data_IF_785635953065
#
_entry.id   IF_785635953065
#
_cell.length_a   1.000
_cell.length_b   1.000
_cell.length_c   1.000
_cell.angle_alpha   90.00
_cell.angle_beta   90.00
_cell.angle_gamma   90.00
#
_symmetry.space_group_name_H-M   'P 1'
#
loop_
_entity.id
_entity.type
_entity.pdbx_description
1 polymer ?
#
# COMPACT_ATOMS: atom_id res chain seq x y z
N UNK A 1 11.54 6.11 -10.64
CA UNK A 1 11.13 7.28 -10.80
C UNK A 1 9.87 8.28 -11.30
N UNK A 2 9.94 7.70 -12.34
CA UNK A 2 8.78 8.90 -13.49
C UNK A 2 7.17 7.96 -12.15
N UNK A 3 7.18 6.88 -11.77
CA UNK A 3 5.74 6.77 -11.06
C UNK A 3 6.04 7.77 -10.46
N UNK A 4 6.46 7.75 -8.81
CA UNK A 4 6.69 8.75 -7.74
C UNK A 4 6.13 10.63 -8.33
N UNK A 5 6.49 10.37 -9.74
CA UNK A 5 6.71 11.97 -10.34
C UNK A 5 5.05 11.95 -10.11
N UNK A 6 4.65 10.75 -11.36
CA UNK A 6 3.15 10.62 -11.39
C UNK A 6 2.22 10.88 -10.22
N UNK A 7 2.55 9.90 -9.18
CA UNK A 7 1.70 10.07 -8.04
C UNK A 7 1.92 11.12 -7.62
N UNK A 8 2.54 11.85 -7.28
CA UNK A 8 3.10 13.10 -6.41
C UNK A 8 2.31 14.25 -7.42
N UNK A 9 2.29 14.46 -8.54
CA UNK A 9 1.68 15.27 -9.44
C UNK A 9 -0.20 15.25 -9.72
N UNK A 10 -0.46 13.48 -9.68
CA UNK A 10 -1.95 13.42 -9.36
C UNK A 10 -2.43 13.43 -7.94
N UNK A 11 -1.78 13.66 -7.06
CA UNK A 11 -2.03 13.81 -5.29
C UNK A 11 -2.19 15.40 -5.52
N UNK A 12 -1.54 16.02 -5.67
CA UNK A 12 -1.26 17.58 -6.04
C UNK A 12 -2.59 18.42 -6.84
N UNK A 13 -3.12 17.51 -8.18
CA UNK A 13 -3.71 18.30 -8.72
C UNK A 13 -5.04 17.28 -8.08
N UNK A 14 -5.24 16.35 -7.61
CA UNK A 14 -6.57 15.99 -6.71
C UNK A 14 -6.65 16.98 -5.73
N UNK A 15 -5.95 17.02 -5.02
CA UNK A 15 -5.99 18.19 -3.85
C UNK A 15 -6.93 19.34 -4.28
N UNK A 16 -5.93 20.07 -5.25
CA UNK A 16 -6.29 21.54 -5.83
C UNK A 16 -7.76 21.03 -6.67
N UNK A 17 -8.12 20.31 -7.20
CA UNK A 17 -9.17 20.46 -7.45
C UNK A 17 -10.31 19.61 -6.89
N UNK A 18 -9.89 19.36 -6.07
CA UNK A 18 -11.48 18.60 -4.32
C UNK A 18 -11.51 19.90 -4.03
N UNK A 19 -10.29 21.07 -3.54
CA UNK A 19 -10.47 22.58 -3.10
C UNK A 19 -11.10 23.31 -4.16
N UNK A 20 -10.90 23.12 -4.90
CA UNK A 20 -11.44 24.26 -5.79
C UNK A 20 -13.38 24.02 -5.96
N UNK A 21 -13.15 22.73 -5.99
CA UNK A 21 -14.82 22.37 -6.51
C UNK A 21 -14.99 22.96 -7.79
N UNK A 22 -14.63 23.09 -9.06
CA UNK A 22 -15.38 23.93 -10.59
C UNK A 22 -15.64 23.10 -10.94
N UNK A 23 -15.31 21.20 -10.48
CA UNK A 23 -16.05 20.85 -11.85
C UNK A 23 -15.75 19.16 -10.95
N UNK A 24 -17.70 18.62 -10.74
CA UNK A 24 -17.58 17.10 -9.98
C UNK A 24 -17.03 15.82 -10.78
N UNK A 25 -16.70 16.78 -12.25
CA UNK A 25 -16.71 15.62 -13.16
C UNK A 25 -14.90 15.21 -13.16
N UNK A 26 -14.14 16.67 -13.10
CA UNK A 26 -12.72 16.59 -12.85
C UNK A 26 -11.82 16.14 -11.53
N UNK A 27 -12.82 16.93 -10.06
CA UNK A 27 -12.24 16.13 -9.20
C UNK A 27 -12.99 14.83 -8.80
N UNK A 28 -13.63 14.04 -9.28
CA UNK A 28 -14.07 11.99 -9.39
C UNK A 28 -12.37 11.80 -10.47
N UNK A 29 -12.26 12.25 -11.46
CA UNK A 29 -11.50 11.90 -12.26
C UNK A 29 -9.94 11.79 -11.60
N UNK A 30 -9.94 12.99 -11.14
CA UNK A 30 -8.15 13.13 -10.15
C UNK A 30 -8.39 12.17 -8.77
N UNK A 31 -9.37 11.82 -8.54
CA UNK A 31 -9.10 11.01 -7.31
C UNK A 31 -9.07 9.63 -7.91
N UNK A 32 -10.00 9.08 -8.85
CA UNK A 32 -9.73 7.65 -9.19
C UNK A 32 -8.47 7.42 -9.86
N UNK A 33 -7.52 8.72 -10.86
CA UNK A 33 -6.18 8.57 -10.95
C UNK A 33 -5.30 8.15 -10.19
N UNK A 34 -5.33 9.17 -8.78
CA UNK A 34 -4.79 8.64 -7.69
C UNK A 34 -4.56 7.33 -7.33
N UNK A 35 -5.81 6.65 -7.09
CA UNK A 35 -6.08 5.29 -6.77
C UNK A 35 -5.45 4.42 -7.54
N UNK A 36 -5.89 4.85 -8.70
CA UNK A 36 -5.45 4.03 -9.79
C UNK A 36 -3.64 3.98 -10.17
N UNK A 37 -2.94 5.03 -9.94
CA UNK A 37 -1.25 5.28 -9.20
C UNK A 37 -1.23 4.38 -8.41
N UNK A 38 -1.93 4.57 -6.96
CA UNK A 38 -1.50 3.38 -5.52
C UNK A 38 -1.34 2.54 -6.09
N UNK A 39 -2.31 1.90 -6.87
CA UNK A 39 -2.66 0.55 -6.91
C UNK A 39 -1.74 -0.53 -7.77
N UNK A 40 -0.75 0.41 -8.80
CA UNK A 40 0.41 -0.08 -9.57
C UNK A 40 1.26 -0.92 -9.02
N UNK A 41 2.03 -0.85 -7.84
CA UNK A 41 2.93 -1.55 -7.25
C UNK A 41 2.33 -2.82 -7.04
N UNK A 42 1.08 -2.93 -6.86
CA UNK A 42 0.69 -4.25 -6.65
C UNK A 42 -0.55 -5.18 -7.55
N UNK A 43 0.11 -4.76 -8.80
CA UNK A 43 -0.49 -5.46 -9.80
C UNK A 43 -0.09 -6.32 -10.63
N UNK A 44 1.42 -6.39 -10.24
CA UNK A 44 2.68 -6.85 -10.31
C UNK A 44 3.26 -8.65 -10.47
N UNK A 45 1.74 -8.70 -8.99
CA UNK A 45 1.84 -10.24 -8.39
C UNK A 45 0.34 -11.01 -8.71
N UNK A 46 0.54 -11.28 -9.74
CA UNK A 46 -0.65 -11.91 -11.00
C UNK A 46 -1.51 -11.39 -11.31
N UNK A 47 -2.24 -12.71 -12.19
CA UNK A 47 -3.49 -11.68 -13.19
C UNK A 47 -5.00 -11.55 -12.78
N UNK A 48 -4.63 -12.13 -11.00
CA UNK A 48 -6.01 -11.72 -10.24
C UNK A 48 -5.80 -10.61 -9.67
N UNK A 49 -4.63 -10.14 -9.56
CA UNK A 49 -4.63 -8.99 -8.80
C UNK A 49 -5.06 -7.61 -9.56
N UNK A 50 -4.46 -7.85 -10.86
CA UNK A 50 -5.04 -7.24 -11.94
C UNK A 50 -6.41 -6.81 -12.67
N UNK A 51 -7.06 -7.84 -12.31
CA UNK A 51 -8.28 -8.53 -12.11
C UNK A 51 -9.32 -7.63 -11.10
N UNK A 52 -8.52 -7.86 -10.27
CA UNK A 52 -9.40 -7.05 -8.87
C UNK A 52 -9.10 -5.65 -8.70
N UNK A 53 -7.59 -4.81 -9.18
CA UNK A 53 -7.74 -4.20 -9.49
C UNK A 53 -8.22 -3.06 -10.29
N UNK A 54 -8.85 -3.62 -10.83
CA UNK A 54 -9.60 -3.12 -12.34
C UNK A 54 -11.03 -3.07 -12.05
N UNK A 55 -11.60 -4.15 -11.91
CA UNK A 55 -12.75 -4.20 -11.23
C UNK A 55 -13.08 -3.06 -9.64
N UNK A 56 -11.71 -3.28 -8.95
CA UNK A 56 -12.57 -2.07 -7.83
C UNK A 56 -11.96 -0.44 -8.35
N UNK A 57 -11.16 -0.02 -9.53
CA UNK A 57 -11.20 0.73 -10.11
C UNK A 57 -12.58 1.24 -10.66
N UNK A 58 -13.00 0.11 -12.05
CA UNK A 58 -14.61 0.34 -12.09
C UNK A 58 -15.44 0.60 -11.50
N UNK A 59 -15.98 -0.10 -10.39
CA UNK A 59 -16.90 0.20 -9.37
C UNK A 59 -16.50 1.59 -8.97
N UNK A 60 -15.20 1.92 -8.63
CA UNK A 60 -14.98 3.17 -7.94
C UNK A 60 -15.73 4.48 -9.09
N UNK A 61 -15.46 4.02 -10.19
CA UNK A 61 -15.84 5.07 -11.16
C UNK A 61 -17.11 5.00 -11.77
N UNK A 62 -17.78 4.32 -11.11
CA UNK A 62 -19.13 4.25 -11.71
C UNK A 62 -19.91 4.69 -10.83
N UNK A 63 -19.09 4.46 -9.24
CA UNK A 63 -19.72 4.98 -8.17
C UNK A 63 -19.43 6.67 -7.97
N UNK A 64 -18.48 7.08 -8.49
CA UNK A 64 -18.09 8.42 -8.50
C UNK A 64 -18.62 9.53 -9.64
N UNK A 65 -18.95 8.69 -10.96
CA UNK A 65 -19.57 9.34 -11.81
C UNK A 65 -20.59 10.24 -11.16
N UNK A 66 -20.75 11.10 -12.41
CA UNK A 66 -21.67 12.67 -11.30
C UNK A 66 -22.97 12.32 -11.69
N UNK A 67 -23.09 11.33 -12.80
CA UNK A 67 -24.67 10.98 -13.19
C UNK A 67 -25.44 10.21 -12.07
N UNK A 68 -24.30 9.87 -11.73
CA UNK A 68 -24.87 8.16 -10.45
C UNK A 68 -24.77 8.94 -8.67
N UNK A 69 -24.13 9.99 -8.88
CA UNK A 69 -24.09 10.57 -7.60
C UNK A 69 -25.18 11.98 -7.27
N UNK A 70 -26.05 12.04 -8.53
CA UNK A 70 -26.95 13.03 -8.49
C UNK A 70 -28.53 12.30 -8.32
N UNK A 71 -28.63 10.72 -9.08
CA UNK A 71 -29.97 10.04 -8.64
C UNK A 71 -29.57 9.55 -7.57
N UNK A 72 -28.38 9.13 -6.43
CA UNK A 72 -28.28 8.92 -5.01
C UNK A 72 -28.71 9.83 -4.11
N UNK A 73 -29.07 8.94 -3.15
CA UNK A 73 -30.10 9.35 -2.13
C UNK A 73 -29.04 10.45 -1.23
N UNK A 74 -29.51 11.57 -0.71
CA UNK A 74 -28.31 12.12 0.00
C UNK A 74 -27.38 11.99 1.19
N UNK A 75 -28.17 10.34 1.85
CA UNK A 75 -27.15 9.28 2.62
C UNK A 75 -25.87 9.28 1.96
N UNK A 76 -26.15 8.77 0.56
CA UNK A 76 -24.83 7.85 0.04
C UNK A 76 -23.98 8.62 -0.83
N UNK A 77 -24.90 10.03 -1.19
CA UNK A 77 -23.41 10.60 -1.70
C UNK A 77 -21.99 11.14 -1.51
N UNK A 78 -20.87 11.54 -2.09
CA UNK A 78 -20.25 11.48 -1.48
C UNK A 78 -20.10 13.51 -1.47
N UNK A 79 -19.16 13.94 -0.61
CA UNK A 79 -19.26 15.28 -0.71
C UNK A 79 -17.44 15.77 -1.19
N UNK A 80 -17.84 16.39 -1.73
CA UNK A 80 -16.16 17.56 -2.29
C UNK A 80 -15.35 17.37 -0.77
N UNK A 81 -16.14 17.83 0.39
CA UNK A 81 -15.19 18.16 1.44
C UNK A 81 -14.49 16.32 1.70
N UNK A 82 -15.37 15.48 1.67
CA UNK A 82 -14.92 14.05 2.07
C UNK A 82 -13.82 13.86 0.88
N UNK A 83 -13.86 13.98 0.20
CA UNK A 83 -12.96 13.51 -0.92
C UNK A 83 -11.74 14.55 -0.90
N UNK A 84 -11.66 15.41 -0.56
CA UNK A 84 -10.55 16.29 -0.15
C UNK A 84 -10.12 15.56 1.05
N UNK A 85 -10.75 15.43 2.13
CA UNK A 85 -10.06 15.17 3.56
C UNK A 85 -9.34 13.88 3.03
N UNK A 86 -9.98 12.46 1.94
CA UNK A 86 -8.95 11.48 1.84
C UNK A 86 -7.97 11.87 1.15
N UNK A 87 -7.76 12.56 0.39
CA UNK A 87 -6.51 13.18 -0.89
C UNK A 87 -5.75 13.40 0.15
N UNK A 88 -6.06 14.06 1.01
CA UNK A 88 -4.74 14.77 2.28
C UNK A 88 -4.55 13.87 3.10
N UNK A 89 -5.33 13.18 3.74
CA UNK A 89 -5.25 11.94 4.26
C UNK A 89 -4.13 11.06 4.00
N UNK A 90 -4.30 10.92 2.05
CA UNK A 90 -3.30 10.33 1.78
C UNK A 90 -2.37 10.73 1.38
N UNK A 91 -2.23 11.98 1.03
CA UNK A 91 -0.88 12.92 0.91
C UNK A 91 0.26 12.86 2.01
N UNK A 92 -0.57 12.83 3.22
CA UNK A 92 0.11 12.64 4.51
C UNK A 92 0.46 11.49 4.65
N UNK A 93 -0.12 10.28 4.15
CA UNK A 93 0.89 9.30 4.46
C UNK A 93 1.67 8.83 3.56
N UNK A 94 1.70 9.15 2.60
CA UNK A 94 2.37 9.29 1.31
C UNK A 94 3.58 10.23 1.39
N UNK A 95 3.61 10.71 2.37
CA UNK A 95 4.66 12.22 2.66
C UNK A 95 5.65 10.91 3.59
N UNK A 96 4.92 10.86 4.66
CA UNK A 96 5.40 10.16 6.17
C UNK A 96 6.17 8.39 5.93
N UNK A 97 5.54 7.65 4.60
CA UNK A 97 6.57 6.50 4.25
C UNK A 97 7.25 6.66 3.30
N UNK A 98 7.36 8.44 2.82
CA UNK A 98 8.62 8.38 1.71
C UNK A 98 10.08 8.26 2.14
N UNK A 99 10.39 8.64 3.57
CA UNK A 99 11.44 8.08 4.00
C UNK A 99 11.71 6.55 4.13
N UNK A 100 11.05 5.52 3.69
CA UNK A 100 11.23 4.10 3.53
C UNK A 100 11.54 4.32 2.17
N UNK A 101 11.13 5.06 0.95
CA UNK A 101 11.98 5.42 -0.06
C UNK A 101 13.16 5.22 -0.24
N UNK A 102 14.03 5.81 0.88
CA UNK A 102 15.32 5.75 0.85
C UNK A 102 16.18 4.22 0.90
N UNK A 103 15.33 3.73 1.78
CA UNK A 103 15.99 2.28 2.42
C UNK A 103 15.88 1.47 0.47
N UNK A 104 14.85 1.50 -0.23
CA UNK A 104 14.75 0.69 -1.35
C UNK A 104 15.49 1.33 -2.50
N UNK A 105 15.78 3.20 -2.34
CA UNK A 105 16.96 3.43 -3.15
C UNK A 105 18.30 2.61 -2.97
N UNK A 106 18.74 2.45 -1.49
CA UNK A 106 20.08 2.39 -1.11
C UNK A 106 20.22 1.02 -1.47
N UNK A 107 18.73 -0.31 -1.39
CA UNK A 107 19.10 -1.37 -1.66
C UNK A 107 19.30 -1.44 -3.18
N UNK A 108 18.65 -0.91 -4.24
CA UNK A 108 18.94 -1.14 -5.68
C UNK A 108 20.67 -0.28 -5.94
N UNK A 109 20.77 0.31 -4.89
CA UNK A 109 22.40 -0.01 -5.30
C UNK A 109 23.85 -0.74 -5.17
N UNK A 110 22.71 -2.14 -4.55
CA UNK A 110 23.44 -3.09 -4.13
C UNK A 110 25.04 -2.43 -3.36
N UNK A 111 24.73 -2.49 -2.10
CA UNK A 111 25.89 -1.93 -1.38
C UNK A 111 25.80 -3.25 -0.18
N UNK A 112 27.81 -3.32 0.17
CA UNK A 112 28.48 -4.07 0.66
C UNK A 112 27.32 -4.88 1.83
N UNK A 113 26.46 -4.36 2.83
CA UNK A 113 25.48 -4.44 3.81
C UNK A 113 23.82 -4.29 3.11
N UNK A 114 23.33 -4.89 2.52
CA UNK A 114 22.36 -4.87 2.04
C UNK A 114 21.35 -6.38 2.55
N UNK A 115 20.88 -6.15 3.86
CA UNK A 115 19.84 -7.19 4.30
C UNK A 115 18.94 -6.91 3.93
N UNK A 116 18.69 -8.47 3.80
CA UNK A 116 17.26 -9.11 2.79
C UNK A 116 16.93 -7.83 1.37
N UNK A 117 17.66 -7.29 0.88
CA UNK A 117 17.82 -6.64 -0.46
C UNK A 117 16.06 -6.29 -0.51
N UNK A 118 16.22 -5.21 0.30
CA UNK A 118 14.21 -4.83 -0.13
C UNK A 118 14.31 -3.21 -1.46
N UNK A 119 14.38 -4.24 -2.37
CA UNK A 119 14.26 -3.41 -3.59
C UNK A 119 12.70 -3.21 -4.37
N UNK A 120 11.46 -4.09 -3.64
CA UNK A 120 10.33 -3.76 -4.17
C UNK A 120 9.38 -3.87 -2.77
N UNK A 121 8.78 -3.09 -2.99
CA UNK A 121 7.61 -2.64 -1.40
C UNK A 121 7.57 -4.40 -0.68
N UNK A 122 7.24 -4.93 -1.51
CA UNK A 122 6.71 -6.09 -0.89
C UNK A 122 8.12 -6.99 -0.31
N UNK A 123 9.50 -6.78 -0.65
CA UNK A 123 10.62 -7.38 0.10
C UNK A 123 10.67 -5.97 1.32
N UNK A 124 10.31 -4.69 0.86
CA UNK A 124 10.66 -3.71 1.99
C UNK A 124 9.59 -4.43 3.18
N UNK A 125 8.55 -4.58 2.74
CA UNK A 125 7.79 -5.19 3.84
C UNK A 125 8.02 -6.35 4.64
N UNK A 126 8.50 -7.17 3.80
CA UNK A 126 9.11 -8.52 4.61
C UNK A 126 10.25 -7.92 5.50
N UNK A 127 10.90 -6.73 5.09
CA UNK A 127 12.33 -6.38 5.60
C UNK A 127 11.59 -5.63 6.99
N UNK A 128 10.34 -4.99 7.12
CA UNK A 128 9.91 -3.81 8.12
C UNK A 128 9.33 -4.62 8.83
N UNK A 129 8.68 -6.32 8.60
CA UNK A 129 7.91 -7.20 9.62
C UNK A 129 9.25 -7.96 9.84
N UNK A 130 10.12 -7.50 10.30
CA UNK A 130 11.33 -8.61 10.40
C UNK A 130 10.95 -10.66 10.16
N UNK A 131 10.30 -10.41 9.10
CA UNK A 131 9.92 -11.71 9.04
C UNK A 131 11.15 -12.71 8.68
N UNK A 132 12.40 -12.57 8.32
CA UNK A 132 13.72 -13.44 8.65
C UNK A 132 14.02 -13.93 10.29
N UNK A 133 13.50 -13.22 11.29
CA UNK A 133 13.44 -13.23 12.77
C UNK A 133 12.30 -14.07 13.32
N UNK A 134 11.27 -15.03 12.29
CA UNK A 134 10.16 -15.33 12.50
C UNK A 134 9.39 -14.81 13.39
N UNK A 135 7.92 -15.56 13.39
CA UNK A 135 6.68 -14.99 14.33
C UNK A 135 6.90 -15.43 15.48
N UNK A 136 6.94 -14.66 16.70
CA UNK A 136 6.93 -14.69 17.84
C UNK A 136 5.57 -14.66 18.22
N UNK A 137 4.24 -15.68 19.14
CA UNK A 137 3.14 -15.51 19.56
C UNK A 137 3.11 -14.29 20.54
N UNK A 138 2.14 -13.31 20.53
CA UNK A 138 2.41 -12.30 21.67
C UNK A 138 1.51 -12.55 22.98
N UNK A 139 0.77 -13.81 23.15
CA UNK A 139 0.18 -14.21 24.46
C UNK A 139 0.87 -15.99 24.42
N UNK A 140 1.58 -16.18 23.85
CA UNK A 140 2.16 -17.36 23.93
C UNK A 140 3.83 -17.85 23.58
N UNK A 141 5.02 -18.03 24.33
CA UNK A 141 6.03 -17.81 23.97
C UNK A 141 7.14 -18.98 24.86
N UNK A 142 7.64 -19.66 24.43
CA UNK A 142 8.75 -20.38 25.36
C UNK A 142 8.95 -19.86 26.88
N UNK A 143 8.86 -20.19 27.72
CA UNK A 143 9.38 -20.23 29.23
C UNK A 143 10.50 -20.16 29.21
N UNK A 144 11.66 -19.37 30.06
CA UNK A 144 13.05 -19.85 30.48
C UNK A 144 13.34 -21.16 30.77
N UNK A 145 12.30 -21.99 31.30
CA UNK A 145 12.11 -23.30 31.86
C UNK A 145 11.88 -23.90 30.54
N UNK A 146 11.21 -23.93 29.51
CA UNK A 146 11.21 -24.24 28.53
C UNK A 146 11.38 -25.37 28.12
N UNK A 147 11.59 -26.80 27.54
CA UNK A 147 12.79 -27.50 27.08
C UNK A 147 12.78 -27.12 25.52
N UNK A 148 13.73 -27.15 25.36
CA UNK A 148 14.13 -27.06 23.74
C UNK A 148 13.57 -27.85 22.79
N UNK A 149 12.76 -27.95 21.76
CA UNK A 149 11.94 -28.45 20.79
C UNK A 149 12.81 -28.82 19.57
N UNK A 150 13.62 -30.11 19.88
CA UNK A 150 14.20 -30.69 18.66
C UNK A 150 13.45 -31.50 17.82
N UNK A 151 13.99 -31.35 16.46
CA UNK A 151 13.29 -32.82 15.18
C UNK A 151 15.22 -32.97 14.80
N UNK A 152 14.71 -34.39 14.49
CA UNK A 152 15.82 -35.45 13.81
C UNK A 152 15.87 -34.96 12.63
N UNK A 153 15.84 -34.38 11.73
CA UNK A 153 16.16 -34.07 10.21
C UNK A 153 17.51 -34.76 9.66
N UNK A 154 17.30 -35.96 8.86
CA UNK A 154 18.52 -37.09 8.17
C UNK A 154 19.13 -36.90 9.02
N UNK A 155 19.14 -37.43 10.24
CA UNK A 155 20.47 -37.94 11.21
C UNK A 155 20.47 -37.19 12.32
N UNK A 156 20.46 -35.30 12.02
CA UNK A 156 20.58 -34.56 12.99
C UNK A 156 19.92 -34.05 13.73
N UNK A 157 20.64 -33.25 14.67
CA UNK A 157 19.55 -32.69 16.00
C UNK A 157 19.25 -31.11 15.28
N UNK A 158 18.07 -31.12 14.98
CA UNK A 158 17.43 -29.25 14.39
C UNK A 158 16.37 -28.97 15.76
N UNK A 159 17.31 -27.54 15.21
CA UNK A 159 16.15 -26.72 16.61
C UNK A 159 15.20 -26.21 15.57
N UNK A 160 13.88 -26.72 16.36
CA UNK A 160 12.68 -25.91 15.59
C UNK A 160 12.40 -24.78 16.49
N UNK A 161 12.68 -23.92 15.09
CA UNK A 161 12.21 -22.46 15.02
C UNK A 161 10.43 -22.30 15.40
N UNK A 162 10.28 -22.04 16.57
CA UNK A 162 8.67 -21.90 16.64
C UNK A 162 8.86 -20.42 16.69
#
# INVERSE_FOLDING_TARGET
MVYIILLAAALIWGVYESYTQKSKARMAVSFILTIALLGIPFYGHGASSILIGILVIGVLAIYLAPQMQEKMKEKWRISARTLNTTLLCTMMIVIGYSSYALIVIRSTANTPMDQNSPEDIFTLGEYLGREQYGTRPLFYGPAFSSKVALDVKDGYLSLIHI
#
